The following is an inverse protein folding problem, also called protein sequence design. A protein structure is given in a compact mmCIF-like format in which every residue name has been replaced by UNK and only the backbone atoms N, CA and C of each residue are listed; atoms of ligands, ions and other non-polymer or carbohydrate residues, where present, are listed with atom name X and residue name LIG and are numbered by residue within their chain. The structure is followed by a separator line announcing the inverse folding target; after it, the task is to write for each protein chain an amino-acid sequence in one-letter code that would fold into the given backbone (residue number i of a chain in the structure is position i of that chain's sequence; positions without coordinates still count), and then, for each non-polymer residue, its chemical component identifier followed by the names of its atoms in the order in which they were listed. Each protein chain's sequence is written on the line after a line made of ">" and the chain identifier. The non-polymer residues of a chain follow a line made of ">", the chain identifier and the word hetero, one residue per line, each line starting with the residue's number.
data_IF_638622306612
#
_entry.id   IF_638622306612
#
_cell.length_a   1.000
_cell.length_b   1.000
_cell.length_c   1.000
_cell.angle_alpha   90.00
_cell.angle_beta   90.00
_cell.angle_gamma   90.00
#
_symmetry.space_group_name_H-M   'P 1'
#
loop_
_entity.id
_entity.type
_entity.pdbx_description
1 polymer ?
#
# COMPACT_ATOMS: atom_id res chain seq x y z
N UNK A 1 -2.47 -14.97 4.39
CA UNK A 1 -2.77 -13.85 5.06
C UNK A 1 -0.66 -13.26 4.53
N UNK A 2 -0.23 -11.89 4.55
CA UNK A 2 1.12 -11.54 4.27
C UNK A 2 2.20 -12.38 5.04
N UNK A 3 3.54 -13.02 4.88
CA UNK A 3 4.26 -13.35 5.67
C UNK A 3 4.76 -12.42 6.09
N UNK A 4 5.62 -12.58 7.49
CA UNK A 4 6.46 -12.23 8.39
C UNK A 4 7.46 -11.63 7.13
N UNK A 5 8.57 -12.11 6.60
CA UNK A 5 9.23 -11.54 5.51
C UNK A 5 8.93 -10.25 4.81
N UNK A 6 7.76 -10.55 4.23
CA UNK A 6 7.37 -9.78 3.54
C UNK A 6 6.73 -8.43 3.73
N UNK A 7 5.74 -8.69 5.20
CA UNK A 7 5.63 -7.28 6.17
C UNK A 7 7.03 -6.45 6.64
N UNK A 8 7.99 -7.39 6.50
CA UNK A 8 9.29 -6.58 6.74
C UNK A 8 9.77 -5.56 5.62
N UNK A 9 9.71 -6.34 4.67
CA UNK A 9 9.99 -5.72 3.15
C UNK A 9 9.50 -4.75 2.29
N UNK A 10 8.23 -4.68 3.12
CA UNK A 10 7.23 -3.36 2.67
C UNK A 10 8.15 -1.88 3.00
N UNK A 11 8.76 -2.10 4.63
CA UNK A 11 8.85 -0.91 5.07
C UNK A 11 10.63 -0.64 4.78
N UNK A 12 10.92 -1.62 4.01
CA UNK A 12 12.37 -1.51 4.00
C UNK A 12 12.43 -1.37 1.80
N UNK A 13 12.61 -2.53 1.62
CA UNK A 13 13.43 -2.46 -0.08
C UNK A 13 11.88 -2.39 -0.84
N UNK A 14 10.13 -3.02 -0.49
CA UNK A 14 9.16 -2.47 -1.21
C UNK A 14 8.58 -1.49 -1.23
N UNK A 15 8.79 -0.02 -0.26
CA UNK A 15 8.18 0.81 0.17
C UNK A 15 8.02 1.68 -1.01
N UNK A 16 8.30 1.26 -2.10
CA UNK A 16 7.69 2.49 -2.92
C UNK A 16 7.14 1.03 -4.13
N UNK A 17 6.68 -0.01 -4.09
CA UNK A 17 6.48 -1.05 -4.92
C UNK A 17 4.85 -1.92 -4.50
N UNK A 18 4.38 -1.04 -3.66
CA UNK A 18 3.02 -1.91 -2.75
C UNK A 18 2.31 -0.45 -2.72
N UNK A 19 0.77 -0.76 -3.12
CA UNK A 19 -0.12 0.33 -2.84
C UNK A 19 -1.44 -0.35 -2.46
N UNK A 20 -2.10 0.45 -1.91
CA UNK A 20 -3.31 0.27 -1.32
C UNK A 20 -4.50 -0.55 -2.33
N UNK A 21 -4.92 -1.19 -2.19
CA UNK A 21 -6.14 -1.99 -2.81
C UNK A 21 -7.19 -2.73 -2.29
N UNK A 22 -8.78 -2.70 -2.71
CA UNK A 22 -9.78 -2.76 -1.70
C UNK A 22 -10.48 -3.73 -2.21
N UNK A 23 -10.58 -4.52 -3.51
CA UNK A 23 -11.49 -5.40 -3.53
C UNK A 23 -12.68 -5.32 -3.79
N UNK A 24 -13.49 -3.81 -3.71
CA UNK A 24 -14.80 -3.32 -3.34
C UNK A 24 -15.63 -3.65 -4.42
N UNK A 25 -16.67 -4.63 -3.97
CA UNK A 25 -16.93 -4.82 -2.21
C UNK A 25 -16.68 -5.58 -1.97
N UNK A 26 -15.99 -6.68 -1.98
CA UNK A 26 -15.60 -7.91 -1.04
C UNK A 26 -15.06 -7.52 -0.13
N UNK A 27 -13.99 -6.27 0.23
CA UNK A 27 -13.66 -5.64 1.21
C UNK A 27 -14.62 -4.10 1.46
N UNK A 28 -14.21 -3.56 3.02
CA UNK A 28 -14.63 -2.19 2.90
C UNK A 28 -13.46 -1.70 3.30
N UNK A 29 -13.42 -0.37 3.02
CA UNK A 29 -12.11 0.56 3.64
C UNK A 29 -11.37 0.56 4.68
N UNK A 30 -12.54 1.12 5.69
CA UNK A 30 -12.44 0.94 6.92
C UNK A 30 -11.93 -0.44 8.18
N UNK A 31 -11.94 -2.18 6.90
CA UNK A 31 -11.73 -2.76 7.44
C UNK A 31 -9.58 -2.56 6.91
N UNK A 32 -9.77 -2.98 5.66
CA UNK A 32 -8.13 -2.90 5.42
C UNK A 32 -7.23 -1.49 5.78
N UNK A 33 -7.98 -0.51 6.28
CA UNK A 33 -7.38 0.45 6.96
C UNK A 33 -6.78 0.46 8.32
N UNK A 34 -7.65 -0.26 9.02
CA UNK A 34 -7.50 -0.85 10.13
C UNK A 34 -5.84 -2.03 10.62
N UNK A 35 -6.67 -2.82 9.58
CA UNK A 35 -5.26 -3.87 9.24
C UNK A 35 -3.83 -3.60 8.92
N UNK A 36 -3.99 -2.40 7.87
CA UNK A 36 -2.95 -2.12 7.63
C UNK A 36 -2.02 -1.19 9.09
N UNK A 37 -2.72 -0.53 9.38
CA UNK A 37 -2.26 0.28 10.69
C UNK A 37 -2.16 -0.80 11.68
N UNK A 38 -2.47 -1.81 12.07
CA UNK A 38 -2.00 -3.16 12.79
C UNK A 38 -0.83 -3.66 12.41
N UNK A 39 -0.19 -3.17 11.67
CA UNK A 39 1.21 -3.97 11.05
C UNK A 39 2.62 -2.86 11.51
N UNK A 40 1.90 -1.41 12.20
CA UNK A 40 2.99 -0.97 13.15
C UNK A 40 3.94 -0.31 11.94
N UNK A 41 3.49 0.20 11.19
CA UNK A 41 4.84 0.43 10.03
C UNK A 41 4.34 2.28 10.56
N UNK A 42 5.33 3.13 10.27
CA UNK A 42 5.28 4.40 10.62
C UNK A 42 4.20 5.20 8.94
N UNK A 43 4.10 6.03 9.90
CA UNK A 43 3.45 7.23 8.71
C UNK A 43 3.75 7.25 7.41
N UNK A 44 4.59 7.38 7.56
CA UNK A 44 5.68 7.44 6.03
C UNK A 44 5.57 6.51 5.00
N UNK A 45 5.64 5.42 5.61
CA UNK A 45 5.25 4.33 4.74
C UNK A 45 3.37 3.67 4.62
N UNK A 46 3.12 4.38 5.73
CA UNK A 46 1.74 4.34 5.49
C UNK A 46 1.37 5.46 4.34
N UNK A 47 1.93 6.28 4.65
CA UNK A 47 1.43 7.36 3.38
C UNK A 47 1.67 7.02 2.01
N UNK A 48 2.99 6.20 1.79
CA UNK A 48 3.37 5.27 0.59
C UNK A 48 2.55 4.50 0.15
N UNK A 49 1.97 3.85 0.82
CA UNK A 49 0.97 2.78 0.48
C UNK A 49 -0.69 3.29 0.34
N UNK A 50 -1.42 4.00 1.02
CA UNK A 50 -2.33 4.83 0.88
C UNK A 50 -2.36 5.51 0.07
N UNK A 51 -1.25 5.88 -0.69
CA UNK A 51 -1.67 7.03 -1.53
C UNK A 51 -0.47 7.78 -2.60
N UNK A 52 0.75 7.53 -2.07
CA UNK A 52 2.10 8.32 -2.65
C UNK A 52 2.58 7.70 -4.10
N UNK A 53 2.44 5.92 -3.68
CA UNK A 53 2.66 5.22 -4.73
C UNK A 53 2.22 5.31 -5.70
N UNK A 54 0.69 5.26 -5.61
CA UNK A 54 -0.47 5.56 -7.08
C UNK A 54 -0.46 6.49 -7.42
N UNK A 55 -0.23 7.30 -6.85
CA UNK A 55 -0.20 8.84 -7.82
C UNK A 55 0.94 8.92 -8.02
N UNK A 56 1.97 8.56 -8.14
CA UNK A 56 3.66 8.77 -8.53
C UNK A 56 3.45 7.96 -9.78
N UNK A 57 2.66 6.35 -9.69
CA UNK A 57 2.51 5.75 -11.45
C UNK A 57 1.89 5.96 -11.99
N UNK A 58 0.97 6.55 -11.99
CA UNK A 58 -0.59 6.16 -12.48
C UNK A 58 -0.22 7.67 -13.46
N UNK A 59 -0.07 8.70 -13.22
CA UNK A 59 0.59 9.25 -14.47
C UNK A 59 1.35 9.14 -15.35
N UNK A 60 2.73 8.34 -15.06
CA UNK A 60 3.62 7.43 -16.09
C UNK A 60 3.39 6.65 -16.68
N UNK A 61 2.09 6.00 -16.42
CA UNK A 61 1.34 4.97 -17.30
C UNK A 61 0.26 5.25 -18.21
N UNK A 62 -0.28 6.30 -17.80
CA UNK A 62 -1.53 7.39 -18.54
C UNK A 62 -0.69 7.69 -19.77
N UNK A 63 0.91 8.13 -20.11
CA UNK A 63 1.84 8.94 -20.72
C UNK A 63 2.13 7.69 -21.74
N UNK A 64 2.09 6.49 -21.35
CA UNK A 64 2.86 5.41 -22.60
C UNK A 64 1.47 4.25 -22.92
N UNK A 65 0.53 5.13 -22.69
CA UNK A 65 -0.91 4.63 -23.49
C UNK A 65 -1.47 5.93 -24.85
#
# INVERSE_FOLDING_TARGET
>A
YLSDSWKRDIARRLKHRVMFGADYPLFTYERLVADWRSLDYSEDILRKLFVENATALFPQLARET
#
